data_IF_485731677934
#
_entry.id   IF_485731677934
#
_cell.length_a   1.000
_cell.length_b   1.000
_cell.length_c   1.000
_cell.angle_alpha   90.00
_cell.angle_beta   90.00
_cell.angle_gamma   90.00
#
_symmetry.space_group_name_H-M   'P 1'
#
loop_
_entity.id
_entity.type
_entity.pdbx_description
1 polymer ?
#
# COMPACT_ATOMS: atom_id res chain seq x y z
N UNK A 1 9.42 35.02 -5.28
CA UNK A 1 9.92 33.48 -5.91
C UNK A 1 9.22 32.90 -5.22
N UNK A 2 8.25 31.84 -6.01
CA UNK A 2 7.79 30.85 -5.09
C UNK A 2 8.99 29.66 -4.98
N UNK A 3 8.83 29.17 -3.23
CA UNK A 3 9.73 28.17 -3.14
C UNK A 3 9.29 26.73 -4.41
N UNK A 4 10.48 26.53 -5.06
CA UNK A 4 9.91 25.45 -5.59
C UNK A 4 10.61 23.90 -4.87
N UNK A 5 11.32 24.07 -3.83
CA UNK A 5 12.09 23.36 -2.87
C UNK A 5 10.66 22.13 -2.56
N UNK A 6 9.96 22.69 -1.56
CA UNK A 6 8.65 21.68 -1.27
C UNK A 6 8.17 20.95 -2.09
N UNK A 7 7.59 21.54 -3.46
CA UNK A 7 7.14 21.00 -4.42
C UNK A 7 7.64 19.83 -4.70
N UNK A 8 9.36 19.90 -5.08
CA UNK A 8 10.30 18.90 -5.53
C UNK A 8 9.91 17.76 -5.14
N UNK A 9 10.14 17.91 -3.31
CA UNK A 9 9.94 16.80 -2.29
C UNK A 9 8.61 16.25 -2.30
N UNK A 10 7.59 17.00 -2.47
CA UNK A 10 6.53 16.08 -2.54
C UNK A 10 6.30 15.29 -3.77
N UNK A 11 6.35 15.54 -4.82
CA UNK A 11 6.45 14.94 -5.93
C UNK A 11 7.69 13.55 -5.98
N UNK A 12 8.57 13.43 -5.35
CA UNK A 12 9.52 12.59 -5.29
C UNK A 12 9.20 11.39 -3.85
N UNK A 13 8.16 12.09 -2.79
CA UNK A 13 7.55 11.07 -1.98
C UNK A 13 6.79 10.72 -2.66
N UNK A 14 5.72 11.33 -3.56
CA UNK A 14 4.48 10.56 -4.59
C UNK A 14 5.25 9.29 -5.09
N UNK A 15 6.24 9.60 -5.99
CA UNK A 15 6.76 8.20 -6.62
C UNK A 15 7.72 7.59 -5.97
N UNK A 16 7.86 7.64 -4.49
CA UNK A 16 8.55 6.73 -3.79
C UNK A 16 7.06 5.52 -3.05
N UNK A 17 6.42 6.79 -2.34
CA UNK A 17 5.13 5.74 -2.42
C UNK A 17 4.13 4.84 -3.29
N UNK A 18 4.34 5.35 -4.51
CA UNK A 18 3.51 4.90 -5.85
C UNK A 18 4.01 3.72 -6.43
N UNK A 19 5.42 3.20 -5.88
CA UNK A 19 6.63 1.87 -6.55
C UNK A 19 5.20 0.87 -6.72
N UNK A 20 4.69 0.65 -6.24
CA UNK A 20 3.71 -0.81 -5.82
C UNK A 20 2.18 -0.57 -6.78
N UNK A 21 2.17 0.71 -7.37
CA UNK A 21 0.90 0.79 -8.52
C UNK A 21 1.64 0.59 -9.90
N UNK A 22 0.45 0.22 -10.45
CA UNK A 22 0.57 0.22 -12.40
C UNK A 22 1.46 1.69 -12.50
N UNK A 23 2.11 1.56 -13.67
CA UNK A 23 2.81 2.59 -14.53
C UNK A 23 1.79 3.81 -14.73
N UNK A 24 0.51 3.05 -15.53
CA UNK A 24 -0.46 3.86 -15.82
C UNK A 24 -1.11 4.73 -14.50
N UNK A 25 -1.65 4.36 -13.77
CA UNK A 25 -2.56 4.73 -12.26
C UNK A 25 -1.34 6.09 -11.82
N UNK A 26 0.19 5.62 -11.84
CA UNK A 26 1.12 6.14 -10.93
C UNK A 26 1.09 7.70 -11.88
N UNK A 27 1.25 7.85 -13.12
CA UNK A 27 1.39 8.45 -14.24
C UNK A 27 0.36 9.61 -14.47
N UNK A 28 -0.83 9.11 -13.66
CA UNK A 28 -2.27 9.78 -13.82
C UNK A 28 -2.40 10.52 -12.22
N UNK A 29 -2.05 9.97 -11.21
CA UNK A 29 -1.87 10.33 -10.25
C UNK A 29 -0.67 11.68 -10.20
N UNK A 30 0.32 11.40 -10.61
CA UNK A 30 1.70 12.45 -10.43
C UNK A 30 0.75 13.78 -11.36
N UNK A 31 0.45 13.61 -12.37
CA UNK A 31 -0.34 14.39 -13.66
C UNK A 31 -1.24 15.52 -12.83
N UNK A 32 -2.56 14.71 -11.84
CA UNK A 32 -3.34 15.35 -11.29
C UNK A 32 -2.74 15.95 -10.00
N UNK A 33 -1.84 15.66 -9.53
CA UNK A 33 -0.86 16.46 -8.42
C UNK A 33 -0.50 17.57 -8.64
N UNK A 34 0.26 17.34 -9.79
CA UNK A 34 1.15 18.60 -10.64
C UNK A 34 0.04 19.63 -10.91
N UNK A 35 -0.97 19.30 -11.48
CA UNK A 35 -1.93 20.52 -11.81
C UNK A 35 -2.60 21.12 -10.53
N UNK A 36 -2.78 20.23 -9.44
CA UNK A 36 -3.45 21.06 -8.05
C UNK A 36 -2.16 21.66 -7.72
N UNK A 37 -1.37 21.62 -7.57
CA UNK A 37 -0.20 22.24 -7.18
C UNK A 37 -0.35 23.71 -8.01
N UNK A 38 0.16 23.13 -9.49
CA UNK A 38 0.68 24.27 -10.29
C UNK A 38 -0.93 25.58 -10.21
N UNK A 39 -1.78 25.18 -10.00
CA UNK A 39 -3.44 25.86 -9.48
C UNK A 39 -3.54 26.32 -8.38
N UNK A 40 -2.33 26.51 -7.54
CA UNK A 40 -2.27 27.46 -6.43
C UNK A 40 -3.01 26.71 -5.30
N UNK A 41 -3.93 25.21 -5.61
CA UNK A 41 -5.04 25.10 -4.48
C UNK A 41 -4.52 24.96 -2.71
N UNK A 42 -3.05 24.85 -3.12
CA UNK A 42 -2.02 24.68 -1.69
C UNK A 42 -1.69 25.67 -0.98
N UNK A 43 -1.29 25.80 -0.38
CA UNK A 43 -0.37 26.59 0.26
C UNK A 43 1.49 25.91 0.44
N UNK A 44 2.07 26.82 0.50
CA UNK A 44 3.48 26.35 0.96
C UNK A 44 3.59 25.45 1.77
N UNK A 45 2.86 25.33 3.06
CA UNK A 45 2.91 24.47 4.40
C UNK A 45 1.87 23.53 3.78
N UNK A 46 0.85 23.38 3.55
CA UNK A 46 0.23 22.17 2.96
C UNK A 46 0.97 21.20 2.21
N UNK A 47 1.66 21.97 1.28
CA UNK A 47 2.82 20.93 0.08
C UNK A 47 4.01 20.09 1.17
N UNK A 48 4.43 20.73 2.22
CA UNK A 48 5.22 20.26 2.91
C UNK A 48 4.17 18.96 4.43
N UNK A 49 3.13 19.49 4.26
CA UNK A 49 2.09 18.49 5.34
C UNK A 49 1.87 17.13 4.51
N UNK A 50 1.39 17.42 3.47
CA UNK A 50 1.54 16.24 2.18
C UNK A 50 2.50 15.03 2.08
N UNK A 51 3.73 16.27 1.90
CA UNK A 51 4.69 15.22 1.80
C UNK A 51 5.11 14.55 2.96
N UNK A 52 4.83 15.29 4.60
CA UNK A 52 5.45 14.42 5.86
C UNK A 52 4.22 12.98 5.65
N UNK A 53 3.01 13.49 5.32
CA UNK A 53 1.77 11.76 5.45
C UNK A 53 2.22 11.22 4.39
N UNK A 54 2.75 11.29 3.19
CA UNK A 54 3.33 10.14 2.69
C UNK A 54 4.16 9.85 3.31
N UNK A 55 4.94 10.32 3.38
CA UNK A 55 6.33 9.75 4.31
C UNK A 55 6.23 8.85 5.42
N UNK A 56 4.94 9.37 6.05
CA UNK A 56 4.92 8.77 7.72
C UNK A 56 3.69 7.55 6.90
N UNK A 57 2.86 7.42 5.76
CA UNK A 57 2.13 6.38 5.45
C UNK A 57 2.67 5.37 5.11
N UNK A 58 4.37 5.34 4.47
CA UNK A 58 5.33 4.34 4.42
C UNK A 58 6.05 3.81 5.40
N UNK A 59 6.40 4.69 6.51
CA UNK A 59 6.84 4.26 7.86
C UNK A 59 5.37 3.06 8.49
N UNK A 60 4.32 3.74 8.46
CA UNK A 60 3.00 2.80 9.33
C UNK A 60 3.02 1.56 8.42
N UNK A 61 3.33 1.34 6.92
CA UNK A 61 3.45 0.28 6.50
C UNK A 61 4.19 -0.79 6.53
N UNK A 62 5.49 -0.21 6.76
CA UNK A 62 6.64 -0.99 7.29
C UNK A 62 6.28 -1.28 9.29
N UNK A 63 5.92 -0.48 9.60
CA UNK A 63 5.71 -1.07 11.00
C UNK A 63 5.03 -2.31 10.74
N UNK A 64 3.54 -2.04 10.57
CA UNK A 64 2.30 -2.74 10.48
C UNK A 64 2.86 -3.95 9.61
N UNK A 65 3.74 -4.39 8.75
CA UNK A 65 3.88 -5.37 8.25
C UNK A 65 4.92 -6.07 9.59
N UNK A 66 5.73 -5.32 10.06
CA UNK A 66 6.54 -6.08 11.65
C UNK A 66 6.15 -6.44 12.44
N UNK A 67 5.11 -5.76 13.21
CA UNK A 67 4.71 -5.71 13.86
C UNK A 67 3.18 -6.69 13.95
N UNK A 68 2.16 -6.56 13.06
CA UNK A 68 1.00 -7.39 12.98
C UNK A 68 1.37 -7.98 11.37
N UNK A 69 2.10 -8.74 10.87
CA UNK A 69 2.07 -9.11 9.66
C UNK A 69 0.33 -10.19 9.09
N UNK A 70 0.10 -10.56 10.12
CA UNK A 70 -1.55 -11.56 9.58
C UNK A 70 -2.69 -10.23 9.90
N UNK A 71 -2.23 -8.48 9.38
CA UNK A 71 -3.37 -7.46 9.78
C UNK A 71 -3.86 -7.57 7.87
N UNK A 72 -3.65 -8.34 7.11
CA UNK A 72 -4.17 -8.75 6.42
C UNK A 72 -5.33 -9.68 6.10
N UNK A 73 -4.88 -10.74 7.09
CA UNK A 73 -5.88 -11.63 6.77
C UNK A 73 -7.11 -11.41 7.25
N UNK A 74 -7.88 -11.60 6.90
CA UNK A 74 -9.46 -11.83 7.90
C UNK A 74 -9.46 -13.13 8.95
N UNK A 75 -10.32 -12.67 9.67
CA UNK A 75 -10.63 -13.41 10.42
C UNK A 75 -10.98 -15.24 10.70
N UNK A 76 -11.39 -15.08 9.24
CA UNK A 76 -11.83 -16.60 8.52
C UNK A 76 -11.29 -17.26 7.96
N UNK A 77 -10.20 -16.64 7.63
CA UNK A 77 -8.82 -17.39 7.03
C UNK A 77 -7.62 -18.01 7.83
N UNK A 78 -7.75 -16.71 8.82
CA UNK A 78 -6.70 -17.20 10.45
C UNK A 78 -7.24 -18.77 10.94
N UNK A 79 -8.75 -19.03 11.39
CA UNK A 79 -9.43 -19.96 11.50
C UNK A 79 -9.22 -20.65 10.47
N UNK A 80 -9.46 -21.00 9.21
CA UNK A 80 -8.43 -22.06 8.13
C UNK A 80 -7.54 -22.63 8.29
N UNK A 81 -6.50 -21.58 8.10
CA UNK A 81 -5.04 -21.94 8.74
C UNK A 81 -4.42 -22.59 9.87
N UNK A 82 -5.58 -22.27 11.01
CA UNK A 82 -5.49 -23.17 12.08
C UNK A 82 -5.75 -24.03 12.14
N UNK A 83 -7.03 -23.98 11.61
CA UNK A 83 -7.68 -25.31 11.69
C UNK A 83 -7.12 -26.60 10.69
N UNK A 84 -6.38 -26.40 9.56
CA UNK A 84 -5.15 -26.73 8.47
C UNK A 84 -4.18 -27.87 9.59
N UNK A 85 -3.88 -26.74 10.42
CA UNK A 85 -2.33 -26.69 11.43
C UNK A 85 -2.87 -27.80 12.37
N UNK A 86 -3.85 -27.51 12.64
CA UNK A 86 -4.16 -28.79 14.13
C UNK A 86 -4.24 -29.86 13.43
N UNK A 87 -5.02 -30.16 12.20
CA UNK A 87 -5.31 -31.11 11.56
C UNK A 87 -7.03 -31.42 12.01
N UNK A 88 -7.18 -30.25 11.34
CA UNK A 88 -9.09 -30.31 12.24
C UNK A 88 -9.55 -30.01 10.31
N UNK A 89 -8.81 -29.60 9.39
CA UNK A 89 -9.91 -29.35 8.18
C UNK A 89 -8.22 -30.03 7.27
N UNK A 90 -7.95 -31.36 7.30
CA UNK A 90 -7.11 -31.93 6.23
C UNK A 90 -7.40 -31.95 4.87
N UNK A 91 -6.40 -31.53 3.97
CA UNK A 91 -6.85 -31.68 2.36
C UNK A 91 -7.27 -33.31 2.22
N UNK A 92 -8.31 -33.35 1.38
CA UNK A 92 -8.97 -34.85 0.70
C UNK A 92 -8.08 -35.45 0.58
N UNK A 93 -7.53 -36.50 0.71
CA UNK A 93 -7.15 -37.48 -0.24
C UNK A 93 -7.63 -37.97 -1.57
N UNK A 94 -6.97 -37.29 -2.56
CA UNK A 94 -7.39 -37.96 -3.90
C UNK A 94 -7.45 -39.60 -4.12
N UNK A 95 -8.89 -40.01 -3.55
CA UNK A 95 -9.25 -41.33 -3.82
C UNK A 95 -8.78 -41.67 -5.33
N UNK A 96 -7.74 -42.24 -5.40
CA UNK A 96 -8.01 -42.65 -7.00
C UNK A 96 -8.90 -44.27 -7.16
N UNK A 97 -9.97 -43.79 -7.56
CA UNK A 97 -11.21 -44.50 -7.72
C UNK A 97 -11.00 -44.75 -9.60
N UNK A 98 -10.11 -45.60 -9.67
CA UNK A 98 -9.96 -45.96 -11.31
C UNK A 98 -8.69 -47.37 -11.04
N UNK A 99 -9.88 -48.29 -10.66
CA UNK A 99 -9.49 -49.84 -10.92
C UNK A 99 -10.80 -50.66 -10.41
N UNK A 100 -10.84 -51.35 -11.41
CA UNK A 100 -11.80 -52.78 -11.70
C UNK A 100 -13.84 -52.43 -11.53
#
# INVERSE_FOLDING_TARGET
MASLAPHRQLMRELIRSGRHRPRESRVAILSQMREIVSNKKLSATDVENVALFLRSQRTYKVLLDRYNPLHDMSSTEHIKATARRVGLDMPVEKTDSGSN
#
